data_IF_774333005283
#
_entry.id   IF_774333005283
#
_cell.length_a   1.000
_cell.length_b   1.000
_cell.length_c   1.000
_cell.angle_alpha   90.00
_cell.angle_beta   90.00
_cell.angle_gamma   90.00
#
_symmetry.space_group_name_H-M   'P 1'
#
loop_
_entity.id
_entity.type
_entity.pdbx_description
1 polymer ?
#
# COMPACT_ATOMS: atom_id res chain seq x y z
N UNK A 1 1.29 14.79 -0.92
CA UNK A 1 2.10 15.94 -1.96
C UNK A 1 1.89 14.90 -3.19
N UNK A 2 2.57 13.81 -3.46
CA UNK A 2 2.62 12.96 -4.39
C UNK A 2 1.34 12.61 -4.90
N UNK A 3 0.66 11.80 -4.32
CA UNK A 3 -1.00 11.57 -4.67
C UNK A 3 -1.89 12.35 -4.88
N UNK A 4 -1.33 13.55 -4.50
CA UNK A 4 -2.35 14.55 -5.13
C UNK A 4 -1.82 15.56 -6.09
N UNK A 5 -0.93 14.59 -6.87
CA UNK A 5 -0.43 14.57 -8.47
C UNK A 5 0.18 16.33 -7.93
N UNK A 6 1.39 16.40 -7.09
CA UNK A 6 2.07 17.37 -6.75
C UNK A 6 1.51 18.46 -5.80
N UNK A 7 0.08 18.63 -5.10
CA UNK A 7 -0.36 19.36 -4.53
C UNK A 7 0.38 19.54 -3.27
N UNK A 8 1.41 20.35 -2.55
CA UNK A 8 1.35 20.62 -0.94
C UNK A 8 0.04 20.52 0.30
N UNK A 9 -0.85 21.62 -0.55
CA UNK A 9 -2.38 21.56 0.31
C UNK A 9 -2.91 20.66 0.04
N UNK A 10 -3.95 20.20 1.38
CA UNK A 10 -4.90 19.39 1.37
C UNK A 10 -5.95 19.48 1.50
N UNK A 11 -6.89 18.75 0.01
CA UNK A 11 -7.76 18.97 -0.28
C UNK A 11 -9.12 19.26 0.82
N UNK A 12 -10.19 20.19 0.67
CA UNK A 12 -11.48 20.31 1.70
C UNK A 12 -11.89 18.67 2.33
N UNK A 13 -11.75 18.22 3.15
CA UNK A 13 -11.90 17.17 4.34
C UNK A 13 -10.92 15.99 4.00
N UNK A 14 -9.75 16.49 3.42
CA UNK A 14 -8.17 15.99 3.44
C UNK A 14 -7.42 15.83 5.16
N UNK A 15 -7.67 15.06 5.83
CA UNK A 15 -6.85 14.98 6.63
C UNK A 15 -5.54 14.07 6.67
N UNK A 16 -4.57 14.39 7.07
CA UNK A 16 -2.97 13.89 7.02
C UNK A 16 -2.25 13.31 7.88
N UNK A 17 -2.04 12.66 9.18
CA UNK A 17 -1.24 12.05 9.79
C UNK A 17 -0.02 11.46 9.42
N UNK A 18 0.92 12.13 10.04
CA UNK A 18 2.88 11.36 9.76
C UNK A 18 3.03 10.59 10.86
N UNK A 19 3.08 9.62 10.62
CA UNK A 19 4.45 8.69 11.68
C UNK A 19 5.57 9.10 11.83
N UNK A 20 6.02 9.89 12.90
CA UNK A 20 7.71 9.64 12.51
C UNK A 20 8.24 8.03 12.20
N UNK A 21 9.19 8.09 11.39
CA UNK A 21 10.26 7.14 11.14
C UNK A 21 11.04 7.03 12.45
N UNK A 22 11.22 6.25 12.82
CA UNK A 22 12.82 5.70 13.26
C UNK A 22 14.25 6.46 13.16
N UNK A 23 14.22 6.96 14.69
CA UNK A 23 15.95 7.38 14.35
C UNK A 23 17.34 6.86 14.22
N UNK A 24 17.50 5.96 13.14
CA UNK A 24 18.10 5.02 12.75
C UNK A 24 19.20 5.18 11.67
N UNK A 25 20.11 4.62 11.82
CA UNK A 25 21.28 5.30 10.83
C UNK A 25 20.88 4.42 9.29
N UNK A 26 20.57 2.93 9.79
CA UNK A 26 19.69 2.66 8.08
C UNK A 26 18.58 1.35 8.59
N UNK A 27 17.75 1.75 7.62
CA UNK A 27 16.53 0.80 8.58
C UNK A 27 16.61 -0.92 8.23
N UNK A 28 17.60 -0.99 8.39
CA UNK A 28 18.17 -2.88 8.61
C UNK A 28 18.52 -3.11 10.28
N UNK A 29 18.66 -1.93 10.78
CA UNK A 29 18.60 -1.77 12.16
C UNK A 29 17.43 -2.09 13.06
N UNK A 30 16.40 -1.31 11.97
CA UNK A 30 15.12 -1.95 12.68
C UNK A 30 13.96 -1.77 11.50
N UNK A 31 13.78 -3.11 11.22
CA UNK A 31 13.08 -3.78 9.49
C UNK A 31 11.15 -3.18 10.00
N UNK A 32 10.83 -3.36 11.17
CA UNK A 32 9.75 -3.10 11.85
C UNK A 32 9.20 -1.52 11.44
N UNK A 33 10.31 -0.84 11.37
CA UNK A 33 10.25 0.38 11.21
C UNK A 33 9.39 1.02 12.36
N UNK A 34 8.19 1.76 11.79
CA UNK A 34 7.14 2.58 12.35
C UNK A 34 5.60 1.80 12.08
N UNK A 35 5.69 0.44 11.27
CA UNK A 35 4.69 0.01 10.81
C UNK A 35 3.25 -0.37 11.89
N UNK A 36 4.12 -0.75 12.80
CA UNK A 36 3.23 -0.95 14.28
C UNK A 36 2.21 0.38 14.64
N UNK A 37 3.31 1.41 14.93
CA UNK A 37 2.51 2.78 15.23
C UNK A 37 1.75 3.06 14.09
N UNK A 38 2.00 3.08 12.65
CA UNK A 38 1.15 2.93 11.76
C UNK A 38 -0.28 2.43 11.72
N UNK A 39 -0.48 1.02 11.54
CA UNK A 39 -1.82 0.52 12.26
C UNK A 39 -1.50 0.65 12.77
N UNK A 40 -1.17 1.20 13.92
CA UNK A 40 -2.52 1.38 15.45
C UNK A 40 -3.01 2.85 15.34
N UNK A 41 -2.48 3.43 14.92
CA UNK A 41 -2.97 4.97 14.39
C UNK A 41 -4.24 4.92 13.20
N UNK A 42 -3.89 3.79 12.17
CA UNK A 42 -5.33 3.89 11.43
C UNK A 42 -6.25 3.31 12.01
N UNK A 43 -5.86 2.18 12.32
CA UNK A 43 -7.13 1.32 13.38
C UNK A 43 -8.12 2.24 13.87
N UNK A 44 -7.50 2.80 14.82
CA UNK A 44 -8.04 4.37 15.90
C UNK A 44 -8.74 5.10 14.65
N UNK A 45 -8.65 5.10 13.89
CA UNK A 45 -9.22 6.18 12.49
C UNK A 45 -9.81 5.97 12.24
N UNK A 46 -9.92 4.27 11.25
CA UNK A 46 -11.18 3.60 11.31
C UNK A 46 -12.47 3.09 12.03
N UNK A 47 -12.06 3.39 13.51
CA UNK A 47 -12.90 2.89 14.37
C UNK A 47 -13.51 4.23 14.74
N UNK A 48 -13.44 5.17 14.53
CA UNK A 48 -14.07 6.04 14.33
C UNK A 48 -15.21 6.68 13.95
N UNK A 49 -15.40 6.30 12.69
CA UNK A 49 -16.38 5.38 11.63
C UNK A 49 -16.29 7.14 10.64
N UNK A 50 -15.83 7.96 10.59
CA UNK A 50 -15.49 9.20 10.13
C UNK A 50 -14.96 9.63 8.83
N UNK A 51 -14.27 8.49 8.05
CA UNK A 51 -13.89 8.75 6.80
C UNK A 51 -14.30 7.81 5.39
N UNK A 52 -14.63 8.22 4.75
CA UNK A 52 -15.35 7.25 3.51
C UNK A 52 -13.81 6.51 2.48
N UNK A 53 -12.50 7.40 2.83
CA UNK A 53 -11.72 6.60 1.92
C UNK A 53 -9.99 6.79 2.74
N UNK A 54 -9.54 5.83 3.28
CA UNK A 54 -8.13 5.83 3.75
C UNK A 54 -7.24 5.09 2.68
N UNK A 55 -6.20 6.45 2.50
CA UNK A 55 -4.91 5.54 2.11
C UNK A 55 -3.84 5.61 3.02
N UNK A 56 -3.17 4.58 2.85
CA UNK A 56 -2.03 4.50 3.76
C UNK A 56 -0.76 3.87 2.82
N UNK A 57 0.40 3.17 3.30
CA UNK A 57 1.72 2.97 3.08
C UNK A 57 2.22 2.98 4.10
N UNK A 58 2.71 1.27 3.95
CA UNK A 58 3.78 0.76 4.77
C UNK A 58 5.31 0.92 3.43
N UNK A 59 6.33 1.68 4.60
CA UNK A 59 7.54 2.26 3.67
C UNK A 59 8.59 1.09 3.92
N UNK A 60 8.26 -0.38 4.65
CA UNK A 60 9.03 -1.32 4.96
C UNK A 60 9.83 -2.37 4.04
N UNK A 61 9.11 -2.59 3.04
CA UNK A 61 9.78 -3.64 2.11
C UNK A 61 10.61 -2.87 1.15
N UNK A 62 10.62 -1.67 1.03
CA UNK A 62 11.48 -0.61 0.35
C UNK A 62 12.48 0.01 0.98
N UNK A 63 12.48 0.92 1.59
CA UNK A 63 13.29 1.47 2.52
C UNK A 63 14.30 0.38 3.53
N UNK A 64 13.72 -0.98 3.62
CA UNK A 64 14.85 -1.87 4.03
C UNK A 64 15.23 -2.72 2.84
N UNK A 65 14.58 -2.96 1.69
CA UNK A 65 14.92 -3.43 0.97
C UNK A 65 16.20 -2.68 0.64
N UNK A 66 16.32 -1.36 0.01
CA UNK A 66 17.61 -0.78 -0.57
C UNK A 66 18.87 -0.85 0.57
N UNK A 67 18.36 -1.57 1.65
CA UNK A 67 20.32 -1.48 2.14
C UNK A 67 20.79 -2.74 1.70
N UNK A 68 20.29 -4.13 1.09
CA UNK A 68 20.48 -5.01 0.29
C UNK A 68 20.41 -6.52 1.46
N UNK A 69 19.90 -6.30 2.63
CA UNK A 69 20.34 -6.94 3.71
C UNK A 69 18.90 -8.31 3.64
N UNK A 70 19.16 -9.39 2.57
CA UNK A 70 17.63 -9.78 2.80
C UNK A 70 17.53 -10.59 4.23
N UNK A 71 17.94 -10.90 5.35
CA UNK A 71 17.35 -10.96 6.42
C UNK A 71 16.76 -9.70 6.85
N UNK A 72 16.71 -8.88 6.99
CA UNK A 72 15.79 -7.50 7.37
C UNK A 72 15.45 -7.08 6.39
N UNK A 73 15.36 -7.79 5.24
CA UNK A 73 14.18 -7.60 4.21
C UNK A 73 13.07 -8.35 4.69
N UNK A 74 13.25 -9.46 4.78
CA UNK A 74 12.44 -11.10 5.62
C UNK A 74 12.03 -10.73 6.22
N UNK A 75 12.45 -9.99 7.73
CA UNK A 75 11.92 -9.41 8.55
C UNK A 75 10.96 -7.92 8.75
N UNK A 76 11.44 -7.14 7.80
CA UNK A 76 10.69 -5.68 7.25
C UNK A 76 9.26 -6.76 6.51
N UNK A 77 8.92 -7.38 5.71
CA UNK A 77 8.14 -8.01 5.08
C UNK A 77 6.92 -9.05 5.86
N UNK A 78 7.34 -9.21 6.83
CA UNK A 78 6.99 -10.06 8.31
C UNK A 78 6.31 -9.34 9.24
N UNK A 79 6.83 -7.94 8.93
CA UNK A 79 6.23 -6.89 10.22
C UNK A 79 5.20 -6.05 9.11
N UNK A 80 5.41 -5.70 7.98
CA UNK A 80 4.10 -5.50 7.23
C UNK A 80 2.92 -6.25 7.29
N UNK A 81 3.32 -8.19 6.94
CA UNK A 81 1.79 -8.49 7.16
C UNK A 81 0.99 -9.23 8.30
N UNK A 82 2.27 -8.94 9.61
CA UNK A 82 1.28 -8.99 10.86
C UNK A 82 0.02 -7.96 11.07
N UNK A 83 0.93 -6.50 10.67
CA UNK A 83 0.39 -5.25 10.56
C UNK A 83 -0.54 -5.03 9.95
N UNK A 84 -0.89 -5.37 8.28
CA UNK A 84 -1.73 -5.55 7.89
C UNK A 84 -3.10 -6.34 7.64
N UNK A 85 -2.66 -7.72 8.55
CA UNK A 85 -3.42 -8.60 9.09
C UNK A 85 -5.09 -7.74 9.85
N UNK A 86 -4.61 -6.88 10.82
CA UNK A 86 -5.18 -6.20 12.07
C UNK A 86 -5.76 -5.08 11.43
N UNK A 87 -5.01 -4.65 10.31
CA UNK A 87 -6.35 -3.20 9.69
C UNK A 87 -7.22 -4.22 8.80
N UNK A 88 -6.66 -4.93 7.96
CA UNK A 88 -7.49 -6.11 6.70
C UNK A 88 -8.77 -6.34 7.45
N UNK A 89 -8.35 -7.17 8.68
CA UNK A 89 -9.34 -8.28 9.63
C UNK A 89 -10.86 -6.92 10.03
N UNK A 90 -9.99 -5.74 10.62
CA UNK A 90 -11.22 -4.57 11.02
C UNK A 90 -11.75 -4.05 9.80
N UNK A 91 -11.45 -3.73 8.70
CA UNK A 91 -12.11 -2.88 7.82
C UNK A 91 -13.22 -4.14 7.49
N UNK A 92 -12.68 -5.89 7.35
CA UNK A 92 -13.56 -6.86 6.85
C UNK A 92 -15.28 -6.53 8.00
N UNK A 93 -14.72 -6.48 8.81
CA UNK A 93 -15.53 -6.67 10.07
C UNK A 93 -16.76 -5.81 10.41
N UNK A 94 -15.81 -4.60 9.43
CA UNK A 94 -16.73 -3.23 9.11
C UNK A 94 -17.88 -3.45 7.92
N UNK A 95 -17.33 -4.28 7.01
CA UNK A 95 -18.75 -4.88 5.47
C UNK A 95 -17.48 -3.44 4.44
N UNK A 96 -16.47 -2.84 5.44
CA UNK A 96 -15.90 -2.34 4.13
C UNK A 96 -14.79 -3.33 3.45
N UNK A 97 -14.19 -2.38 1.98
CA UNK A 97 -13.62 -2.97 1.34
C UNK A 97 -12.27 -2.52 1.53
N UNK A 98 -10.81 -3.37 1.17
CA UNK A 98 -9.45 -2.85 1.50
C UNK A 98 -9.28 -3.61 -0.09
N UNK A 99 -8.25 -2.13 -0.61
CA UNK A 99 -7.37 -2.62 -1.88
C UNK A 99 -5.98 -2.63 -1.41
N UNK A 100 -5.37 -4.36 -1.48
CA UNK A 100 -3.76 -4.01 -1.24
C UNK A 100 -3.34 -3.77 -2.63
N UNK A 101 -2.00 -3.36 -2.92
CA UNK A 101 -1.62 -3.21 -3.74
C UNK A 101 0.11 -2.41 -3.43
N UNK A 102 1.16 -2.34 -4.38
CA UNK A 102 2.62 -1.51 -4.35
C UNK A 102 2.74 -0.80 -5.53
N UNK A 103 3.05 0.16 -4.82
CA UNK A 103 3.59 1.24 -6.24
C UNK A 103 4.76 0.89 -7.60
N UNK A 104 5.38 0.25 -6.74
CA UNK A 104 6.76 -0.80 -7.63
C UNK A 104 7.28 -1.87 -6.67
N UNK A 105 8.17 -2.98 -7.26
CA UNK A 105 8.67 -4.06 -7.00
C UNK A 105 10.43 -3.32 -5.95
N UNK A 106 10.70 -4.08 -5.10
CA UNK A 106 12.17 -4.30 -4.39
C UNK A 106 12.64 -5.10 -3.98
N UNK A 107 11.88 -5.76 -2.69
CA UNK A 107 12.53 -6.81 -1.79
C UNK A 107 12.16 -8.12 -2.14
N UNK A 108 11.66 -8.53 -3.48
CA UNK A 108 11.29 -9.58 -3.92
C UNK A 108 12.79 -10.04 -4.82
N UNK A 109 13.48 -8.89 -4.92
CA UNK A 109 15.24 -9.30 -5.51
C UNK A 109 16.24 -8.42 -4.97
N UNK A 110 16.66 -9.70 -3.97
CA UNK A 110 17.45 -8.43 -2.67
C UNK A 110 19.27 -9.37 -3.50
N UNK A 111 18.95 -10.07 -4.04
CA UNK A 111 20.97 -10.44 -4.94
C UNK A 111 20.41 -10.41 -6.40
N UNK A 112 21.41 -9.84 -6.63
CA UNK A 112 21.21 -9.47 -8.29
C UNK A 112 21.89 -11.27 -9.01
N UNK A 113 21.28 -11.48 -9.46
CA UNK A 113 21.28 -12.77 -10.37
C UNK A 113 22.66 -13.11 -11.15
N UNK A 114 23.17 -11.66 -11.94
CA UNK A 114 24.09 -11.78 -12.68
C UNK A 114 25.47 -11.36 -11.50
N UNK A 115 25.56 -11.34 -10.84
CA UNK A 115 27.01 -10.79 -9.96
C UNK A 115 26.96 -11.77 -8.36
N UNK A 116 25.80 -12.16 -8.12
CA UNK A 116 25.18 -12.10 -6.71
C UNK A 116 25.70 -11.56 -5.60
N UNK A 117 25.98 -10.43 -6.10
CA UNK A 117 26.08 -9.16 -4.97
C UNK A 117 24.69 -8.83 -4.72
N UNK A 118 24.58 -7.76 -3.13
CA UNK A 118 23.52 -7.50 -2.93
C UNK A 118 22.52 -6.39 -4.15
N UNK A 119 21.28 -6.48 -4.05
CA UNK A 119 20.52 -5.62 -4.96
C UNK A 119 19.78 -4.86 -4.20
N UNK A 120 20.01 -3.54 -4.08
CA UNK A 120 19.75 -2.05 -3.63
C UNK A 120 18.76 -1.12 -4.78
N UNK A 121 18.33 -1.72 -5.64
CA UNK A 121 17.23 -0.64 -6.28
C UNK A 121 15.53 -1.26 -6.97
N UNK A 122 15.10 -0.61 -7.12
CA UNK A 122 13.79 -0.97 -7.20
C UNK A 122 13.90 -2.27 -8.66
N UNK A 123 12.67 -3.11 -8.82
CA UNK A 123 12.48 -4.01 -10.17
C UNK A 123 11.51 -3.34 -10.88
N UNK A 124 11.35 -4.48 -11.89
CA UNK A 124 10.10 -4.06 -13.12
C UNK A 124 9.33 -4.75 -12.81
N UNK A 125 9.17 -5.64 -11.84
CA UNK A 125 8.55 -6.85 -11.54
C UNK A 125 7.04 -6.38 -11.60
N UNK A 126 6.01 -6.75 -11.58
CA UNK A 126 4.27 -6.92 -11.18
C UNK A 126 4.24 -6.74 -9.77
N UNK A 127 3.33 -5.55 -9.48
CA UNK A 127 2.83 -5.26 -8.29
C UNK A 127 1.65 -5.90 -7.76
N UNK A 128 1.38 -6.78 -6.90
CA UNK A 128 0.02 -7.72 -6.40
C UNK A 128 -1.63 -6.39 -6.48
N UNK A 129 -2.39 -6.44 -7.08
CA UNK A 129 -3.51 -6.36 -6.74
C UNK A 129 -4.49 -6.72 -6.19
N UNK A 130 -5.29 -6.89 -4.55
CA UNK A 130 -5.94 -7.41 -4.46
C UNK A 130 -7.24 -6.95 -3.54
N UNK A 131 -8.30 -7.29 -3.66
CA UNK A 131 -9.38 -6.80 -3.33
C UNK A 131 -9.88 -7.50 -2.36
N UNK A 132 -10.05 -7.07 -1.28
CA UNK A 132 -10.37 -7.81 -0.06
C UNK A 132 -12.02 -7.19 0.65
N UNK A 133 -13.11 -7.65 0.08
CA UNK A 133 -14.46 -7.16 0.49
C UNK A 133 -15.48 -8.52 1.06
N UNK A 134 -16.78 -8.52 1.72
CA UNK A 134 -17.23 -9.95 1.63
C UNK A 134 -18.32 -9.63 0.65
N UNK A 135 -18.64 -8.40 -0.12
CA UNK A 135 -19.73 -8.15 -0.99
C UNK A 135 -19.05 -8.74 -2.53
N UNK A 136 -17.55 -8.46 -2.54
CA UNK A 136 -17.11 -9.00 -3.73
C UNK A 136 -16.30 -9.89 -4.23
N UNK A 137 -16.63 -10.85 -3.52
CA UNK A 137 -15.85 -12.19 -3.50
C UNK A 137 -15.97 -12.86 -4.89
N UNK A 138 -16.90 -12.54 -5.09
CA UNK A 138 -16.83 -13.37 -6.87
C UNK A 138 -16.46 -12.81 -8.21
N UNK A 139 -16.35 -11.36 -7.22
CA UNK A 139 -15.74 -10.38 -8.67
C UNK A 139 -14.03 -10.90 -8.97
N UNK A 140 -14.38 -10.53 -10.74
CA UNK A 140 -13.07 -10.68 -11.04
C UNK A 140 -12.56 -9.89 -11.49
N UNK A 141 -10.70 -9.79 -11.45
CA UNK A 141 -9.88 -8.90 -11.77
C UNK A 141 -9.70 -9.17 -13.75
N UNK A 142 -9.03 -7.83 -14.13
CA UNK A 142 -8.33 -7.28 -15.30
C UNK A 142 -7.07 -7.68 -14.66
N UNK A 143 -6.34 -8.91 -15.78
CA UNK A 143 -4.84 -9.87 -15.97
C UNK A 143 -3.65 -8.38 -16.55
N UNK A 144 -4.45 -7.50 -17.32
CA UNK A 144 -3.81 -6.33 -17.97
C UNK A 144 -3.62 -4.84 -17.35
N UNK A 145 -4.50 -4.97 -16.14
CA UNK A 145 -4.23 -3.29 -15.18
C UNK A 145 -3.06 -3.04 -14.66
N UNK A 146 -2.83 -1.47 -14.91
CA UNK A 146 -2.01 -0.44 -14.07
C UNK A 146 -2.14 0.50 -13.44
N UNK A 147 -1.06 0.59 -12.82
CA UNK A 147 -1.39 1.72 -11.50
C UNK A 147 -2.54 3.04 -11.91
N UNK A 148 -2.54 3.74 -13.03
CA UNK A 148 -3.61 4.55 -13.06
C UNK A 148 -5.09 3.74 -13.33
N UNK A 149 -4.88 2.36 -13.14
CA UNK A 149 -6.80 1.69 -13.17
C UNK A 149 -6.90 2.13 -12.01
N UNK A 150 -5.95 2.37 -10.83
CA UNK A 150 -6.67 1.99 -9.34
C UNK A 150 -7.61 3.15 -8.95
N UNK A 151 -7.54 4.08 -9.43
CA UNK A 151 -8.39 5.35 -8.88
C UNK A 151 -9.71 5.00 -9.36
N UNK A 152 -9.92 4.91 -10.62
CA UNK A 152 -10.77 4.62 -11.08
C UNK A 152 -11.59 3.39 -10.67
N UNK A 153 -10.93 2.54 -10.18
CA UNK A 153 -11.34 1.57 -9.53
C UNK A 153 -11.97 1.93 -8.41
N UNK A 154 -11.02 2.60 -7.11
CA UNK A 154 -11.47 3.02 -5.99
C UNK A 154 -13.06 4.18 -6.41
N UNK A 155 -13.29 4.95 -7.00
CA UNK A 155 -14.29 5.37 -7.77
C UNK A 155 -15.62 4.49 -7.67
N UNK A 156 -15.32 3.42 -8.48
CA UNK A 156 -16.24 2.67 -8.96
C UNK A 156 -17.01 1.64 -7.87
N UNK A 157 -15.91 1.10 -6.92
CA UNK A 157 -15.98 0.35 -5.30
C UNK A 157 -17.08 1.36 -4.36
N UNK A 158 -17.15 3.02 -4.98
CA UNK A 158 -17.91 3.76 -4.03
C UNK A 158 -18.90 4.66 -4.78
N UNK A 159 -19.29 3.92 -5.65
CA UNK A 159 -20.43 4.14 -6.22
C UNK A 159 -20.42 6.12 -6.88
N UNK A 160 -19.23 6.22 -7.60
CA UNK A 160 -18.97 7.51 -7.97
C UNK A 160 -18.59 7.76 -9.50
N UNK A 161 -18.95 9.18 -10.42
CA UNK A 161 -18.20 9.10 -11.50
C UNK A 161 -16.81 9.21 -11.58
N UNK A 162 -16.55 8.56 -12.67
CA UNK A 162 -15.03 8.73 -13.05
C UNK A 162 -14.81 9.96 -13.75
N UNK A 163 -14.08 11.00 -13.44
CA UNK A 163 -13.60 12.02 -14.33
C UNK A 163 -13.29 12.19 -15.54
N UNK A 164 -13.80 13.01 -16.53
CA UNK A 164 -12.84 12.58 -17.98
C UNK A 164 -11.18 12.64 -18.17
N UNK A 165 -10.95 13.46 -16.94
CA UNK A 165 -9.49 13.33 -16.92
C UNK A 165 -8.66 11.95 -16.71
N UNK A 166 -9.32 11.53 -16.03
CA UNK A 166 -9.05 9.71 -15.24
C UNK A 166 -9.04 9.31 -16.68
N UNK A 167 -8.31 8.83 -17.40
CA UNK A 167 -8.08 7.75 -18.46
C UNK A 167 -7.91 6.68 -18.08
N UNK A 168 -7.70 6.13 -17.16
CA UNK A 168 -7.41 4.97 -16.45
C UNK A 168 -8.83 4.04 -16.70
N UNK A 169 -8.52 2.83 -16.61
CA UNK A 169 -9.90 2.08 -16.63
C UNK A 169 -9.94 0.78 -15.54
N UNK A 170 -11.32 0.55 -15.14
CA UNK A 170 -11.67 -0.02 -13.55
C UNK A 170 -11.21 -1.49 -14.03
N UNK A 171 -10.55 -1.71 -12.82
CA UNK A 171 -9.46 -3.61 -12.36
C UNK A 171 -10.68 -4.73 -12.95
N UNK A 172 -12.08 -4.25 -12.01
CA UNK A 172 -13.38 -4.81 -12.00
C UNK A 172 -13.62 -5.42 -13.41
N UNK A 173 -13.74 -6.62 -13.50
CA UNK A 173 -14.32 -7.24 -14.59
C UNK A 173 -15.91 -7.58 -14.23
N UNK A 174 -16.78 -7.27 -14.68
CA UNK A 174 -18.31 -7.40 -14.66
C UNK A 174 -18.62 -8.50 -15.20
#
# INVERSE_FOLDING_TARGET
>A
FFFNGGAETANPGEDRILIPSPAVATYNLQPEMSAPEVSKRVIREIERDFYDVVIMNYANPDMVGHTGILEAAVKAVKAVDECMIEVVRLVREKEGITLITADHGNCEMMVCPQTGNPFTAHTCEKVPFILVSNEHIDCQLRDDAILSDIAPTILELLDLPVPAEMTGKTILRG
#
